data_IF_782489200703
#
_entry.id   IF_782489200703
#
_cell.length_a   1.000
_cell.length_b   1.000
_cell.length_c   1.000
_cell.angle_alpha   90.00
_cell.angle_beta   90.00
_cell.angle_gamma   90.00
#
_symmetry.space_group_name_H-M   'P 1'
#
loop_
_entity.id
_entity.type
_entity.pdbx_description
1 polymer ?
#
# COMPACT_ATOMS: atom_id res chain seq x y z
N UNK A 1 -27.95 -15.22 -3.17
CA UNK A 1 -27.88 -13.63 -3.89
C UNK A 1 -27.05 -13.00 -3.65
N UNK A 2 -25.78 -13.11 -4.66
CA UNK A 2 -24.21 -12.28 -4.23
C UNK A 2 -24.54 -10.82 -4.05
N UNK A 3 -23.82 -10.67 -3.15
CA UNK A 3 -23.86 -8.77 -1.87
C UNK A 3 -22.27 -8.59 -3.20
N UNK A 4 -22.26 -6.80 -3.45
CA UNK A 4 -21.45 -6.50 -4.17
C UNK A 4 -21.34 -5.16 -3.85
N UNK A 5 -19.77 -5.00 -3.90
CA UNK A 5 -19.71 -3.20 -3.71
C UNK A 5 -19.38 -2.86 -5.33
N UNK A 6 -20.31 -1.84 -5.13
CA UNK A 6 -20.75 -1.12 -6.68
C UNK A 6 -19.88 0.01 -6.71
N UNK A 7 -18.97 0.38 -7.35
CA UNK A 7 -18.37 1.69 -8.16
C UNK A 7 -18.69 2.34 -9.15
N UNK A 8 -18.44 3.79 -9.06
CA UNK A 8 -18.73 4.49 -9.90
C UNK A 8 -17.17 4.25 -10.87
N UNK A 9 -17.17 4.20 -12.26
CA UNK A 9 -15.97 4.13 -12.60
C UNK A 9 -15.59 4.47 -13.86
N UNK A 10 -15.98 6.04 -13.91
CA UNK A 10 -15.59 7.07 -14.91
C UNK A 10 -14.44 7.35 -15.15
N UNK A 11 -13.70 7.30 -13.34
CA UNK A 11 -12.65 7.30 -13.92
C UNK A 11 -11.42 6.58 -12.71
N UNK A 12 -12.33 5.31 -12.48
CA UNK A 12 -11.54 4.36 -12.20
C UNK A 12 -10.04 3.59 -12.97
N UNK A 13 -9.02 3.44 -12.63
CA UNK A 13 -7.96 2.48 -13.44
C UNK A 13 -7.26 0.96 -13.50
N UNK A 14 -8.76 0.36 -12.40
CA UNK A 14 -8.20 -1.20 -12.47
C UNK A 14 -8.93 -1.89 -13.45
N UNK A 15 -8.17 -2.82 -13.58
CA UNK A 15 -8.79 -3.74 -14.65
C UNK A 15 -9.54 -4.35 -14.22
N UNK A 16 -10.62 -5.04 -15.55
CA UNK A 16 -11.51 -6.52 -14.50
C UNK A 16 -10.68 -7.37 -14.19
N UNK A 17 -11.07 -8.40 -13.08
CA UNK A 17 -10.52 -9.16 -12.91
C UNK A 17 -11.48 -10.70 -12.53
N UNK A 18 -10.84 -11.87 -12.89
CA UNK A 18 -11.93 -12.43 -11.46
C UNK A 18 -10.81 -14.06 -11.13
N UNK A 19 -10.50 -14.01 -9.98
CA UNK A 19 -10.00 -14.96 -9.11
C UNK A 19 -10.67 -15.84 -8.22
N UNK A 20 -9.87 -16.75 -7.50
CA UNK A 20 -10.89 -17.56 -6.03
C UNK A 20 -11.17 -16.75 -5.01
N UNK A 21 -10.70 -15.46 -4.87
CA UNK A 21 -11.27 -14.36 -3.51
C UNK A 21 -11.95 -13.81 -3.99
N UNK A 22 -12.16 -12.85 -4.92
CA UNK A 22 -12.54 -12.18 -6.12
C UNK A 22 -13.11 -12.03 -7.45
N UNK A 23 -14.27 -11.68 -7.53
CA UNK A 23 -14.36 -10.75 -8.87
C UNK A 23 -14.30 -9.42 -9.19
N UNK A 24 -14.19 -8.45 -10.48
CA UNK A 24 -14.09 -7.53 -10.52
C UNK A 24 -14.70 -7.48 -11.76
N UNK A 25 -15.83 -6.51 -12.63
CA UNK A 25 -16.46 -6.31 -13.58
C UNK A 25 -15.04 -5.33 -14.64
N UNK A 26 -15.50 -6.10 -15.54
CA UNK A 26 -15.00 -5.40 -16.79
C UNK A 26 -15.23 -3.74 -17.39
N UNK A 27 -14.36 -3.20 -17.97
CA UNK A 27 -14.13 -1.52 -17.70
C UNK A 27 -14.94 -1.21 -18.96
N UNK A 28 -15.50 -2.55 -19.64
CA UNK A 28 -16.69 -2.52 -20.97
C UNK A 28 -17.09 -2.98 -21.07
N UNK A 29 -19.17 -2.47 -21.46
CA UNK A 29 -20.20 -3.23 -21.36
C UNK A 29 -20.62 -2.87 -22.82
N UNK A 30 -21.45 -4.21 -22.89
CA UNK A 30 -22.12 -3.96 -24.26
C UNK A 30 -23.43 -2.56 -23.83
N UNK A 31 -23.59 -1.65 -24.73
CA UNK A 31 -25.06 -0.79 -24.31
C UNK A 31 -26.10 -1.69 -24.73
N UNK A 32 -27.05 -0.94 -25.13
CA UNK A 32 -28.99 -1.54 -25.55
C UNK A 32 -29.04 -1.41 -27.13
N UNK A 33 -27.90 -1.15 -28.15
CA UNK A 33 -27.58 -0.37 -29.67
C UNK A 33 -26.83 -1.80 -29.81
N UNK A 34 -26.16 -2.53 -28.67
CA UNK A 34 -24.66 -3.59 -29.17
C UNK A 34 -23.71 -2.75 -29.51
N UNK A 35 -23.59 -1.43 -28.96
CA UNK A 35 -22.15 -0.49 -29.19
C UNK A 35 -21.38 -0.90 -27.71
N UNK A 36 -20.19 -1.21 -27.64
CA UNK A 36 -19.10 -1.45 -26.63
C UNK A 36 -18.70 0.17 -26.50
N UNK A 37 -19.10 0.40 -24.66
CA UNK A 37 -19.02 1.51 -24.23
C UNK A 37 -18.41 0.89 -22.77
N UNK A 38 -17.78 2.26 -22.82
CA UNK A 38 -17.27 2.37 -20.71
C UNK A 38 -18.06 2.27 -20.09
N UNK A 39 -18.04 1.30 -19.15
CA UNK A 39 -19.43 1.14 -17.67
C UNK A 39 -19.53 2.23 -16.70
N UNK A 40 -20.39 2.90 -16.61
CA UNK A 40 -20.42 3.43 -15.36
C UNK A 40 -20.56 3.33 -14.25
N UNK A 41 -20.60 1.90 -14.03
CA UNK A 41 -20.55 1.18 -12.55
C UNK A 41 -19.83 -0.09 -13.21
N UNK A 42 -19.43 -0.20 -11.98
CA UNK A 42 -18.28 -1.82 -11.90
C UNK A 42 -18.42 -2.71 -10.86
N UNK A 43 -19.29 -4.20 -10.38
CA UNK A 43 -19.87 -4.30 -9.02
C UNK A 43 -18.19 -5.18 -8.77
N UNK A 44 -17.76 -5.22 -7.53
CA UNK A 44 -16.55 -6.39 -7.03
C UNK A 44 -17.37 -7.00 -5.98
N UNK A 45 -17.05 -8.19 -5.99
CA UNK A 45 -17.92 -9.23 -5.60
C UNK A 45 -16.30 -10.31 -4.65
N UNK A 46 -17.06 -10.45 -3.32
CA UNK A 46 -16.11 -11.40 -2.80
C UNK A 46 -16.42 -13.07 -3.16
N UNK A 47 -15.66 -14.01 -3.67
CA UNK A 47 -15.62 -15.41 -3.81
C UNK A 47 -15.55 -15.71 -2.39
N UNK A 48 -16.29 -16.34 -1.58
CA UNK A 48 -16.58 -16.86 -0.40
C UNK A 48 -18.04 -18.19 -0.56
N UNK A 49 -17.04 -18.83 0.22
CA UNK A 49 -18.39 -20.26 0.18
C UNK A 49 -20.16 -19.50 0.88
N UNK A 50 -19.40 -18.50 1.90
CA UNK A 50 -20.72 -17.67 3.05
C UNK A 50 -20.67 -16.57 2.72
N UNK A 51 -20.24 -15.75 1.61
CA UNK A 51 -20.57 -14.67 0.70
C UNK A 51 -21.83 -13.86 0.80
N UNK A 52 -22.84 -15.16 0.37
CA UNK A 52 -24.09 -14.80 0.52
C UNK A 52 -24.89 -14.93 1.68
N UNK A 53 -24.42 -15.01 2.93
CA UNK A 53 -24.29 -14.37 4.22
C UNK A 53 -23.97 -13.61 5.20
N UNK A 54 -23.04 -12.89 4.36
CA UNK A 54 -22.01 -11.91 4.87
C UNK A 54 -23.17 -10.60 5.48
N UNK A 55 -24.08 -10.05 5.13
CA UNK A 55 -25.17 -9.32 5.47
C UNK A 55 -26.14 -9.50 6.47
N UNK A 56 -26.59 -10.94 6.36
CA UNK A 56 -27.12 -11.36 7.16
C UNK A 56 -26.49 -11.86 8.56
N UNK A 57 -25.40 -11.96 8.91
CA UNK A 57 -24.08 -11.99 9.78
C UNK A 57 -24.18 -11.43 10.41
N UNK A 58 -22.79 -10.14 9.75
CA UNK A 58 -22.51 -8.92 10.14
C UNK A 58 -22.90 -7.63 10.12
N UNK A 59 -23.66 -7.67 9.28
CA UNK A 59 -25.13 -6.41 9.21
C UNK A 59 -23.74 -5.56 7.33
N UNK A 60 -24.60 -4.82 6.93
CA UNK A 60 -24.48 -4.28 5.89
C UNK A 60 -23.07 -3.07 5.75
N UNK A 61 -22.90 -2.91 7.24
CA UNK A 61 -21.89 -1.90 7.10
C UNK A 61 -20.95 -2.19 7.50
N UNK A 62 -20.13 -3.60 7.91
CA UNK A 62 -18.89 -4.54 8.23
C UNK A 62 -18.68 -5.44 6.54
N UNK A 63 -20.14 -5.79 6.50
CA UNK A 63 -19.95 -6.39 4.88
C UNK A 63 -19.49 -5.38 3.78
N UNK A 64 -19.79 -4.23 3.65
CA UNK A 64 -18.80 -3.48 2.80
C UNK A 64 -17.35 -2.93 3.59
N UNK A 65 -17.44 -3.00 4.46
CA UNK A 65 -15.82 -2.32 4.65
C UNK A 65 -14.92 -3.71 4.34
N UNK A 66 -15.38 -5.01 4.88
CA UNK A 66 -14.41 -6.45 4.73
C UNK A 66 -14.35 -6.44 2.69
N UNK A 67 -15.38 -5.79 1.92
CA UNK A 67 -15.16 -5.44 -0.06
C UNK A 67 -14.57 -4.38 0.05
N UNK A 68 -14.53 -3.19 0.55
CA UNK A 68 -13.34 -1.97 0.67
C UNK A 68 -12.25 -2.63 1.16
N UNK A 69 -11.60 -3.67 1.44
CA UNK A 69 -10.19 -3.92 2.58
C UNK A 69 -9.94 -4.94 1.32
N UNK A 70 -10.57 -5.79 0.88
CA UNK A 70 -10.41 -6.79 0.06
C UNK A 70 -10.17 -6.39 -1.81
N UNK A 71 -11.08 -4.78 -1.89
CA UNK A 71 -10.81 -3.96 -2.89
C UNK A 71 -9.20 -3.31 -2.68
N UNK A 72 -8.92 -3.19 -1.47
CA UNK A 72 -7.59 -2.35 -1.46
C UNK A 72 -6.16 -2.73 -1.60
N UNK A 73 -6.45 -4.29 -1.71
CA UNK A 73 -5.46 -4.94 -1.79
C UNK A 73 -5.09 -5.36 -3.54
N UNK A 74 -5.77 -5.34 -4.02
CA UNK A 74 -6.12 -5.40 -5.67
C UNK A 74 -5.67 -3.72 -6.11
N UNK A 75 -5.80 -3.11 -5.35
CA UNK A 75 -5.47 -1.21 -5.16
C UNK A 75 -3.83 -1.33 -5.43
N UNK A 76 -3.65 -1.91 -3.86
CA UNK A 76 -2.21 -2.09 -3.63
C UNK A 76 -1.36 -2.75 -4.91
N UNK A 77 -1.95 -4.22 -5.06
CA UNK A 77 -1.46 -4.99 -6.21
C UNK A 77 -0.97 -4.19 -7.58
N UNK A 78 -2.04 -3.39 -7.92
CA UNK A 78 -1.75 -2.85 -9.14
C UNK A 78 -1.04 -1.52 -9.02
N UNK A 79 -0.96 -0.59 -7.60
CA UNK A 79 0.18 0.45 -7.47
C UNK A 79 1.50 -1.01 -7.60
N UNK A 80 1.59 -1.72 -6.90
CA UNK A 80 2.86 -2.49 -7.12
C UNK A 80 3.28 -2.95 -8.46
N UNK A 81 2.75 -3.45 -9.08
CA UNK A 81 2.65 -4.17 -10.51
C UNK A 81 3.34 -3.04 -11.46
N UNK A 82 2.46 -1.42 -11.38
CA UNK A 82 2.71 -0.57 -12.19
C UNK A 82 4.44 0.28 -11.83
N UNK A 83 4.28 0.25 -10.41
CA UNK A 83 6.01 0.31 -9.80
C UNK A 83 7.05 -0.46 -10.82
N UNK A 84 6.84 -1.87 -10.74
CA UNK A 84 7.78 -2.66 -10.75
C UNK A 84 7.85 -2.45 -12.79
N UNK A 85 7.19 -2.29 -13.20
CA UNK A 85 6.70 -1.89 -14.72
C UNK A 85 7.72 -0.42 -15.57
N UNK A 86 7.39 0.64 -14.41
CA UNK A 86 7.89 1.43 -14.91
C UNK A 86 9.27 2.23 -13.92
N UNK A 87 9.46 1.43 -12.61
CA UNK A 87 10.60 1.95 -12.34
C UNK A 87 11.26 0.97 -11.85
N UNK A 88 11.17 -0.36 -11.74
CA UNK A 88 11.87 -1.64 -10.86
C UNK A 88 12.38 -2.81 -11.91
N UNK A 89 12.24 -2.42 -12.72
CA UNK A 89 12.59 -3.64 -13.96
C UNK A 89 12.79 -3.08 -15.25
N UNK A 90 13.84 -3.45 -16.63
CA UNK A 90 15.26 -3.27 -15.78
C UNK A 90 16.29 -2.28 -16.19
N UNK A 91 15.82 -1.45 -16.56
CA UNK A 91 15.95 0.11 -16.82
C UNK A 91 16.34 0.87 -16.04
N UNK A 92 15.66 1.36 -14.79
CA UNK A 92 15.46 2.12 -14.09
C UNK A 92 16.18 1.62 -12.87
N UNK A 93 16.05 0.93 -12.00
CA UNK A 93 16.41 0.22 -11.09
C UNK A 93 16.99 -1.10 -11.08
N UNK A 94 18.03 -1.57 -10.34
CA UNK A 94 18.60 -2.88 -10.70
C UNK A 94 17.86 -3.97 -9.36
N UNK A 95 16.30 -4.36 -8.91
CA UNK A 95 15.80 -4.79 -7.81
C UNK A 95 16.77 -6.24 -7.51
N UNK A 96 17.46 -6.51 -8.34
CA UNK A 96 18.62 -7.66 -7.78
C UNK A 96 19.71 -7.37 -7.16
N UNK A 97 19.87 -6.42 -6.98
CA UNK A 97 21.28 -5.33 -6.83
C UNK A 97 21.39 -5.04 -5.47
N UNK A 98 22.49 -4.55 -5.06
CA UNK A 98 22.30 -3.63 -3.48
C UNK A 98 22.16 -2.31 -4.19
N UNK A 99 20.80 -1.83 -3.06
CA UNK A 99 20.46 -0.19 -3.72
C UNK A 99 21.30 0.18 -3.07
N UNK A 100 21.31 1.66 -3.45
CA UNK A 100 22.16 2.59 -2.43
C UNK A 100 20.94 4.06 -2.83
N UNK A 101 20.77 4.86 -1.73
CA UNK A 101 20.06 6.20 -1.53
C UNK A 101 20.68 6.90 -2.82
N UNK A 102 22.29 7.02 -3.16
CA UNK A 102 22.22 7.29 -4.53
C UNK A 102 21.91 7.01 -5.78
N UNK A 103 21.37 5.41 -5.92
CA UNK A 103 20.56 5.21 -7.13
C UNK A 103 18.96 5.47 -6.78
N UNK A 104 18.61 5.46 -5.84
CA UNK A 104 17.42 6.33 -5.87
C UNK A 104 17.34 7.58 -6.03
N UNK A 105 18.41 8.83 -5.30
CA UNK A 105 18.09 9.92 -5.57
C UNK A 105 18.16 10.39 -7.12
N UNK A 106 19.60 9.38 -7.90
CA UNK A 106 19.63 9.47 -9.36
C UNK A 106 18.51 9.41 -10.00
N UNK A 107 17.14 8.20 -9.83
CA UNK A 107 16.04 8.10 -9.95
C UNK A 107 15.19 9.29 -9.98
N UNK A 108 15.15 8.95 -8.91
CA UNK A 108 14.23 10.61 -8.56
C UNK A 108 14.73 11.68 -9.01
N UNK A 109 16.11 11.83 -9.37
CA UNK A 109 16.14 13.22 -10.43
C UNK A 109 15.94 13.23 -11.84
N UNK A 110 16.37 11.87 -12.13
CA UNK A 110 16.29 11.77 -13.58
C UNK A 110 14.75 11.66 -14.15
N UNK A 111 13.82 10.92 -13.17
CA UNK A 111 12.96 10.38 -13.96
C UNK A 111 11.45 10.78 -13.52
N UNK A 112 10.30 11.36 -13.85
CA UNK A 112 9.32 11.50 -13.49
C UNK A 112 8.53 10.24 -12.86
N UNK A 113 9.00 10.24 -11.27
CA UNK A 113 8.22 9.45 -10.40
C UNK A 113 6.61 9.91 -9.90
N UNK A 114 5.61 8.90 -10.22
CA UNK A 114 4.28 9.59 -9.87
C UNK A 114 4.23 8.23 -9.29
N UNK A 115 3.22 8.95 -7.88
CA UNK A 115 2.42 7.63 -7.34
C UNK A 115 1.25 7.41 -8.43
N UNK A 116 0.98 6.03 -8.48
CA UNK A 116 0.08 5.38 -9.61
C UNK A 116 -1.52 5.57 -8.58
N UNK A 117 -2.21 6.97 -8.67
CA UNK A 117 -3.58 6.86 -7.99
C UNK A 117 -4.56 6.21 -9.40
N UNK A 118 -5.44 4.76 -8.67
CA UNK A 118 -6.16 4.31 -9.68
C UNK A 118 -7.44 5.09 -9.51
N UNK A 119 -8.08 5.66 -8.62
CA UNK A 119 -8.76 6.48 -8.08
C UNK A 119 -10.26 5.78 -7.20
N UNK A 120 -9.86 4.05 -7.51
CA UNK A 120 -10.94 3.10 -6.67
C UNK A 120 -11.69 3.16 -5.75
N UNK A 121 -10.63 2.99 -4.98
CA UNK A 121 -11.06 3.61 -3.33
C UNK A 121 -11.89 4.86 -3.07
N UNK A 122 -11.74 6.04 -3.68
CA UNK A 122 -12.76 6.83 -3.23
C UNK A 122 -13.80 7.17 -3.83
N UNK A 123 -14.11 5.95 -5.18
CA UNK A 123 -15.55 5.73 -5.55
C UNK A 123 -16.20 4.68 -5.04
N UNK A 124 -15.61 3.71 -4.46
CA UNK A 124 -16.36 2.75 -4.12
C UNK A 124 -17.17 2.61 -2.80
N UNK A 125 -18.55 3.11 -2.93
CA UNK A 125 -19.37 4.05 -1.37
C UNK A 125 -20.75 3.46 -1.64
N UNK A 126 -20.82 2.15 -2.69
CA UNK A 126 -22.61 1.61 -2.61
C UNK A 126 -22.20 -0.15 -2.60
N UNK A 127 -22.70 -0.12 -2.20
CA UNK A 127 -23.02 -1.91 -1.18
C UNK A 127 -24.81 -1.97 -2.00
N UNK A 128 -24.77 -3.33 -2.80
CA UNK A 128 -25.96 -3.87 -3.34
C UNK A 128 -26.53 -4.94 -2.70
N UNK A 129 -27.62 -4.71 -1.67
CA UNK A 129 -28.14 -5.90 -0.66
C UNK A 129 -29.00 -6.61 -1.45
N UNK A 130 -29.73 -7.97 -0.65
CA UNK A 130 -30.61 -8.78 -0.81
C UNK A 130 -31.83 -8.58 -1.67
N UNK A 131 -32.19 -6.74 -1.87
CA UNK A 131 -33.39 -6.73 -2.45
C UNK A 131 -33.16 -5.83 -3.97
N UNK A 132 -31.25 -5.92 -4.29
CA UNK A 132 -30.86 -5.23 -5.12
C UNK A 132 -31.15 -3.26 -4.89
N UNK A 133 -30.93 -3.54 -3.45
CA UNK A 133 -31.01 -1.92 -2.88
C UNK A 133 -30.10 -1.21 -2.66
N UNK A 134 -29.58 -0.36 -4.11
CA UNK A 134 -27.88 0.45 -3.82
C UNK A 134 -28.20 1.40 -2.40
N UNK A 135 -27.48 1.25 -1.20
CA UNK A 135 -27.35 1.85 0.18
C UNK A 135 -25.74 2.64 0.12
N UNK A 136 -26.17 3.86 0.00
CA UNK A 136 -24.71 4.61 0.57
C UNK A 136 -24.25 4.00 1.54
N UNK A 137 -22.50 4.07 2.00
CA UNK A 137 -22.56 4.04 2.94
C UNK A 137 -20.71 4.81 2.80
N UNK A 138 -20.32 5.87 4.00
CA UNK A 138 -19.48 6.18 3.64
C UNK A 138 -18.55 5.65 4.49
N UNK A 139 -17.52 6.12 3.65
CA UNK A 139 -15.92 5.06 3.72
C UNK A 139 -15.60 5.57 5.38
N UNK A 140 -15.20 4.49 5.97
CA UNK A 140 -14.70 4.61 7.49
C UNK A 140 -13.26 3.81 7.72
N UNK A 141 -12.22 4.97 7.17
CA UNK A 141 -10.86 4.15 7.22
C UNK A 141 -10.52 3.48 8.52
N UNK A 142 -11.15 4.38 10.17
CA UNK A 142 -10.30 3.45 11.38
C UNK A 142 -11.36 1.73 10.95
N UNK A 143 -12.56 1.97 10.53
CA UNK A 143 -13.11 0.44 10.73
C UNK A 143 -11.78 -0.27 9.61
N UNK A 144 -11.82 0.11 8.32
CA UNK A 144 -11.46 -0.54 7.24
C UNK A 144 -9.99 -0.98 8.12
N UNK A 145 -9.01 -0.05 8.49
CA UNK A 145 -7.83 -0.54 9.56
C UNK A 145 -8.21 -1.62 10.19
N UNK A 146 -9.22 -1.07 11.18
CA UNK A 146 -9.74 -2.29 12.17
C UNK A 146 -9.58 -3.68 11.42
N UNK A 147 -10.62 -3.77 10.69
CA UNK A 147 -10.55 -4.88 9.44
C UNK A 147 -9.85 -5.55 9.04
N UNK A 148 -7.91 -4.76 8.79
CA UNK A 148 -6.86 -5.02 7.65
C UNK A 148 -6.90 -5.83 8.81
N UNK A 149 -6.28 -5.41 10.61
CA UNK A 149 -5.48 -5.94 11.21
C UNK A 149 -6.65 -7.58 11.78
N UNK A 150 -7.68 -7.66 12.32
CA UNK A 150 -8.21 -8.57 12.62
C UNK A 150 -9.27 -9.28 12.18
N UNK A 151 -9.25 -9.11 10.72
CA UNK A 151 -9.90 -10.07 9.35
C UNK A 151 -10.50 -11.40 10.05
N UNK A 152 -9.43 -12.16 10.15
CA UNK A 152 -10.27 -13.52 10.60
C UNK A 152 -10.53 -13.43 11.62
N UNK A 153 -10.21 -12.87 12.92
CA UNK A 153 -11.17 -12.75 13.95
C UNK A 153 -12.26 -12.32 13.90
N UNK A 154 -12.66 -10.92 13.03
CA UNK A 154 -13.88 -10.94 12.82
C UNK A 154 -14.68 -11.76 12.40
N UNK A 155 -14.13 -12.19 11.00
CA UNK A 155 -15.46 -13.40 10.52
C UNK A 155 -15.70 -14.37 11.31
N UNK A 156 -14.65 -15.30 12.28
CA UNK A 156 -15.02 -16.07 13.37
C UNK A 156 -16.11 -16.08 14.32
N UNK A 157 -15.64 -14.48 14.73
CA UNK A 157 -16.79 -13.66 15.48
C UNK A 157 -18.50 -13.97 15.13
N UNK A 158 -18.80 -13.80 13.76
CA UNK A 158 -19.87 -13.89 13.25
C UNK A 158 -20.09 -14.75 12.60
N UNK A 159 -19.47 -16.06 13.20
CA UNK A 159 -19.48 -17.50 12.93
C UNK A 159 -19.35 -17.81 11.39
N UNK A 160 -18.33 -16.93 10.59
CA UNK A 160 -18.11 -17.43 9.12
C UNK A 160 -16.90 -18.05 9.03
N UNK A 161 -16.40 -18.81 7.82
CA UNK A 161 -15.30 -19.48 8.52
C UNK A 161 -14.83 -18.20 7.35
N UNK A 162 -13.20 -18.25 7.70
CA UNK A 162 -12.17 -18.00 7.07
C UNK A 162 -12.36 -18.37 5.59
N UNK A 163 -11.68 -17.21 4.69
CA UNK A 163 -11.31 -17.58 3.51
C UNK A 163 -10.54 -18.84 3.18
N UNK A 164 -10.78 -19.57 2.27
CA UNK A 164 -10.36 -21.11 1.83
C UNK A 164 -9.04 -20.88 1.39
N UNK A 165 -8.31 -21.48 1.89
CA UNK A 165 -7.13 -21.94 1.42
C UNK A 165 -7.26 -22.61 -0.20
N UNK A 166 -6.39 -21.57 -1.14
CA UNK A 166 -6.31 -21.62 -2.12
C UNK A 166 -5.12 -22.49 -2.74
N UNK A 167 -4.94 -23.60 -3.81
CA UNK A 167 -3.46 -24.03 -3.68
C UNK A 167 -3.39 -23.26 -5.06
N UNK A 168 -2.04 -22.88 -4.73
CA UNK A 168 -1.38 -22.03 -6.22
C UNK A 168 -0.49 -22.33 -7.02
N UNK A 169 -0.65 -22.64 -8.48
CA UNK A 169 0.58 -23.30 -9.57
C UNK A 169 1.81 -22.32 -8.86
N UNK A 170 1.36 -20.81 -9.47
CA UNK A 170 2.24 -19.35 -9.49
C UNK A 170 2.21 -18.86 -8.48
N UNK A 171 3.02 -18.89 -7.82
CA UNK A 171 3.71 -18.22 -6.44
C UNK A 171 3.95 -17.13 -6.46
N UNK A 172 4.43 -16.35 -7.41
CA UNK A 172 4.81 -14.84 -8.03
C UNK A 172 4.05 -14.03 -7.47
N UNK A 173 4.76 -12.76 -6.85
CA UNK A 173 3.75 -11.22 -6.40
C UNK A 173 3.39 -10.75 -7.40
N UNK A 174 3.47 -11.08 -8.72
CA UNK A 174 2.40 -10.08 -10.13
C UNK A 174 1.06 -11.14 -10.68
N UNK A 175 0.98 -12.68 -9.24
CA UNK A 175 -0.08 -12.62 -9.69
C UNK A 175 -0.97 -12.24 -8.43
N UNK A 176 -2.53 -11.56 -8.68
CA UNK A 176 -3.13 -11.28 -7.88
C UNK A 176 -3.97 -12.05 -6.32
N UNK A 177 -4.03 -13.26 -6.84
CA UNK A 177 -4.33 -14.26 -6.29
C UNK A 177 -3.39 -14.53 -5.09
N UNK A 178 -2.15 -14.58 -5.83
CA UNK A 178 -0.94 -14.74 -4.64
C UNK A 178 -0.95 -13.10 -3.49
N UNK A 179 -0.81 -12.03 -3.75
CA UNK A 179 -0.65 -11.48 -3.39
C UNK A 179 -2.38 -11.30 -1.95
N UNK A 180 -3.61 -11.71 -2.47
CA UNK A 180 -4.94 -12.00 -1.71
C UNK A 180 -4.43 -12.95 -0.61
N UNK A 181 -3.85 -14.26 -0.53
CA UNK A 181 -3.46 -14.87 -0.18
C UNK A 181 -2.79 -15.00 0.88
N UNK A 182 -1.51 -14.26 0.50
CA UNK A 182 -0.35 -13.42 1.58
C UNK A 182 -1.47 -12.61 2.58
N UNK A 183 -2.52 -11.54 1.89
CA UNK A 183 -3.16 -10.68 2.66
C UNK A 183 -3.61 -11.18 4.09
N UNK A 184 -4.94 -12.80 3.67
CA UNK A 184 -5.60 -13.28 4.40
C UNK A 184 -4.72 -14.13 5.43
N UNK A 185 -3.72 -14.60 5.17
CA UNK A 185 -2.74 -15.76 5.70
C UNK A 185 -1.63 -14.69 6.54
N UNK A 186 -1.32 -13.39 6.62
CA UNK A 186 -0.59 -12.97 7.81
C UNK A 186 -1.19 -11.41 8.12
N UNK A 187 -1.24 -11.04 8.96
CA UNK A 187 -2.05 -8.90 9.16
C UNK A 187 -1.25 -8.47 8.71
N UNK A 188 0.37 -8.59 8.87
CA UNK A 188 1.30 -7.45 8.52
C UNK A 188 1.10 -7.20 7.38
N UNK A 189 0.72 -8.29 6.56
CA UNK A 189 0.59 -7.91 4.98
C UNK A 189 -0.56 -7.61 4.51
N UNK A 190 -1.92 -7.57 5.59
CA UNK A 190 -2.77 -7.12 5.35
C UNK A 190 -3.01 -5.23 5.53
N UNK A 191 -2.01 -4.95 6.75
CA UNK A 191 -2.23 -3.67 7.03
C UNK A 191 -0.88 -3.36 6.07
N UNK A 192 0.47 -3.51 5.68
CA UNK A 192 0.96 -3.07 4.79
C UNK A 192 0.22 -2.77 3.58
N UNK A 193 -0.41 -4.12 2.70
CA UNK A 193 -1.02 -3.37 1.55
C UNK A 193 -2.19 -2.53 1.72
N UNK A 194 -3.14 -2.30 2.60
CA UNK A 194 -4.12 -1.42 2.58
C UNK A 194 -3.64 0.29 3.50
N UNK A 195 -2.05 0.22 3.70
CA UNK A 195 -1.25 1.47 3.94
C UNK A 195 -1.01 1.95 2.67
N UNK A 196 -0.86 0.86 2.08
CA UNK A 196 0.10 1.18 0.65
C UNK A 196 -1.43 1.87 -0.40
N UNK A 197 -2.63 0.81 -0.78
CA UNK A 197 -3.46 0.90 -1.36
C UNK A 197 -3.95 2.77 -1.06
N UNK A 198 -3.66 3.23 0.22
CA UNK A 198 -4.37 4.27 0.57
C UNK A 198 -3.26 5.88 0.07
N UNK A 199 -2.01 5.37 -0.55
CA UNK A 199 -1.26 5.92 -0.78
C UNK A 199 -0.97 6.83 -1.96
N UNK A 200 -2.10 8.22 -2.42
CA UNK A 200 -2.41 8.46 -3.33
C UNK A 200 -1.55 9.79 -4.47
N UNK A 201 -1.35 10.52 -3.61
CA UNK A 201 -0.39 11.68 -4.05
C UNK A 201 0.55 11.77 -3.10
N UNK A 202 2.20 12.41 -3.40
CA UNK A 202 3.01 13.23 -2.16
C UNK A 202 2.37 14.43 -1.03
N UNK A 203 1.39 14.72 -2.01
CA UNK A 203 0.79 16.20 -1.36
C UNK A 203 -0.27 15.68 -0.61
N UNK A 204 -0.85 14.29 -0.21
CA UNK A 204 -1.75 13.75 1.23
C UNK A 204 -0.88 14.16 2.72
N UNK A 205 -1.85 14.67 3.48
CA UNK A 205 -1.53 15.21 4.45
C UNK A 205 -1.07 14.06 5.63
N UNK A 206 -1.19 12.71 5.39
CA UNK A 206 -0.75 11.24 5.74
C UNK A 206 -0.18 10.39 5.25
N UNK A 207 1.19 11.26 3.88
CA UNK A 207 1.76 10.46 3.28
C UNK A 207 2.96 9.59 4.08
N UNK A 208 3.26 10.81 5.07
CA UNK A 208 4.17 10.34 6.15
C UNK A 208 4.09 9.09 7.17
N UNK A 209 3.00 8.95 7.43
CA UNK A 209 2.46 8.47 8.09
C UNK A 209 2.00 7.02 7.37
N UNK A 210 1.53 7.02 6.69
CA UNK A 210 1.75 5.80 5.58
C UNK A 210 2.63 5.23 5.81
N UNK A 211 3.71 5.91 4.74
CA UNK A 211 4.84 5.56 4.71
C UNK A 211 5.81 4.87 5.82
N UNK A 212 5.81 5.69 7.13
CA UNK A 212 6.10 5.54 8.41
C UNK A 212 5.88 3.74 8.95
N UNK A 213 4.18 3.61 8.37
CA UNK A 213 3.49 2.71 8.74
C UNK A 213 3.75 1.51 8.54
N UNK A 214 4.35 1.40 6.90
CA UNK A 214 5.11 0.15 5.78
C UNK A 214 6.17 0.01 6.87
N UNK A 215 7.06 0.97 7.09
CA UNK A 215 8.21 0.74 7.00
C UNK A 215 8.94 0.00 8.23
N UNK A 216 7.72 0.48 9.51
CA UNK A 216 7.89 -0.07 11.01
C UNK A 216 7.58 -1.48 11.06
N UNK A 217 6.13 -1.50 10.09
CA UNK A 217 5.85 -2.70 10.22
C UNK A 217 6.79 -4.00 9.71
N UNK A 218 7.31 -3.66 8.69
CA UNK A 218 8.10 -4.71 7.85
C UNK A 218 9.06 -5.06 9.00
N UNK A 219 9.53 -3.85 9.61
CA UNK A 219 11.00 -3.95 10.46
C UNK A 219 10.60 -4.93 11.68
N UNK A 220 9.62 -4.57 12.53
CA UNK A 220 8.96 -5.41 13.23
C UNK A 220 9.12 -6.95 12.86
N UNK A 221 8.48 -7.00 11.67
CA UNK A 221 7.86 -8.14 11.47
C UNK A 221 9.64 -9.01 10.62
N UNK A 222 10.26 -8.58 10.36
CA UNK A 222 11.82 -9.00 9.75
C UNK A 222 12.64 -9.37 11.70
N UNK A 223 11.95 -8.37 12.28
CA UNK A 223 13.44 -9.08 13.93
C UNK A 223 12.32 -9.95 14.42
N UNK A 224 11.01 -9.99 14.81
CA UNK A 224 10.29 -11.54 15.66
C UNK A 224 10.68 -12.25 14.57
N UNK A 225 10.54 -12.55 13.31
CA UNK A 225 10.40 -13.80 12.06
C UNK A 225 11.87 -14.16 12.05
N UNK A 226 12.84 -13.36 12.66
CA UNK A 226 13.76 -14.06 11.90
C UNK A 226 15.13 -14.92 11.77
N UNK A 227 14.16 -15.34 12.75
CA UNK A 227 14.62 -16.90 13.22
C UNK A 227 14.53 -18.01 11.80
N UNK A 228 12.86 -17.32 10.66
CA UNK A 228 11.92 -17.96 9.97
C UNK A 228 12.61 -17.85 8.70
N UNK A 229 12.69 -16.31 8.34
CA UNK A 229 13.59 -15.99 6.91
C UNK A 229 14.78 -16.52 6.92
N UNK A 230 15.72 -16.68 7.89
CA UNK A 230 16.65 -17.11 7.82
C UNK A 230 17.17 -18.42 6.83
N UNK A 231 15.82 -19.48 7.81
CA UNK A 231 15.62 -20.87 7.18
C UNK A 231 15.33 -20.62 5.51
N UNK A 232 15.19 -19.96 4.69
CA UNK A 232 15.10 -19.77 3.04
C UNK A 232 16.43 -20.11 2.62
N UNK A 233 16.17 -21.19 1.97
CA UNK A 233 17.44 -21.72 1.10
C UNK A 233 17.06 -20.99 -0.53
N UNK A 234 15.90 -20.55 -0.85
CA UNK A 234 16.04 -20.31 -2.23
C UNK A 234 15.45 -18.84 -2.14
N UNK A 235 16.06 -17.88 -3.23
CA UNK A 235 15.90 -16.93 -3.26
C UNK A 235 16.62 -15.82 -2.31
N UNK A 236 17.69 -16.50 -1.45
CA UNK A 236 18.36 -15.79 -0.52
C UNK A 236 18.92 -14.40 -0.97
N UNK A 237 19.61 -14.05 -2.40
CA UNK A 237 19.19 -12.91 -2.49
C UNK A 237 17.99 -12.01 -2.21
N UNK A 238 17.07 -12.19 -2.52
CA UNK A 238 15.73 -11.63 -2.07
C UNK A 238 15.80 -11.46 -1.06
N UNK A 239 16.09 -12.04 0.02
CA UNK A 239 16.24 -11.78 2.04
C UNK A 239 17.10 -11.01 1.90
N UNK A 240 18.48 -11.46 1.57
CA UNK A 240 19.74 -10.28 1.65
C UNK A 240 19.69 -9.10 1.43
N UNK A 241 18.63 -8.66 0.21
CA UNK A 241 18.49 -7.38 0.20
C UNK A 241 17.15 -6.44 1.00
N UNK A 242 15.75 -7.41 1.53
CA UNK A 242 15.42 -6.81 2.17
C UNK A 242 16.31 -6.37 3.41
N UNK A 243 17.11 -7.45 4.23
CA UNK A 243 17.49 -7.46 5.46
C UNK A 243 19.07 -5.92 5.22
N UNK A 244 18.91 -5.55 4.27
CA UNK A 244 20.17 -4.50 3.87
C UNK A 244 19.44 -3.50 3.60
N UNK A 245 18.21 -3.34 3.11
CA UNK A 245 17.59 -2.21 2.77
C UNK A 245 16.81 -2.04 4.16
N UNK A 246 16.25 -2.65 4.77
CA UNK A 246 15.57 -2.62 5.94
C UNK A 246 16.15 -2.10 7.07
N UNK A 247 17.91 -2.80 7.30
CA UNK A 247 18.52 -1.92 7.95
C UNK A 247 19.34 -1.05 7.97
N UNK A 248 19.28 -0.56 6.21
CA UNK A 248 20.10 0.86 6.21
C UNK A 248 18.34 1.84 6.38
N UNK A 249 17.63 1.96 6.40
CA UNK A 249 16.23 2.72 6.45
C UNK A 249 16.15 3.03 8.07
N UNK A 250 16.32 1.47 8.80
CA UNK A 250 15.82 1.40 10.08
C UNK A 250 16.44 2.02 11.20
N UNK A 251 18.04 1.18 11.19
CA UNK A 251 19.24 0.98 11.93
C UNK A 251 20.32 1.98 11.27
N UNK A 252 20.50 2.34 10.11
CA UNK A 252 21.83 2.96 9.86
C UNK A 252 22.04 4.12 10.42
N UNK A 253 23.01 4.85 10.89
CA UNK A 253 23.02 6.04 11.39
C UNK A 253 22.95 7.06 10.68
N UNK A 254 23.02 7.52 9.53
CA UNK A 254 22.94 8.22 8.48
C UNK A 254 21.19 8.32 7.80
N UNK A 255 20.87 7.06 7.21
CA UNK A 255 19.53 7.10 6.49
C UNK A 255 18.31 6.89 7.66
N UNK A 256 18.74 6.05 9.19
CA UNK A 256 17.39 6.48 10.01
C UNK A 256 17.12 7.88 10.19
N UNK A 257 18.02 8.83 10.30
CA UNK A 257 17.82 10.21 10.20
C UNK A 257 17.28 10.94 9.70
N UNK A 258 17.03 10.73 8.21
CA UNK A 258 16.59 11.23 6.94
C UNK A 258 15.53 10.67 6.55
N UNK A 259 14.89 9.17 7.04
CA UNK A 259 13.43 9.09 7.13
C UNK A 259 12.92 8.75 8.49
N UNK A 260 13.20 8.15 9.68
CA UNK A 260 12.63 8.08 10.95
C UNK A 260 12.70 9.43 11.57
N UNK A 261 13.59 9.91 11.44
CA UNK A 261 14.54 11.18 12.24
C UNK A 261 13.38 12.20 11.87
N UNK A 262 13.19 12.16 10.08
CA UNK A 262 12.37 13.32 10.30
C UNK A 262 11.08 12.88 10.56
N UNK A 263 10.26 11.70 10.40
CA UNK A 263 9.13 11.55 10.87
C UNK A 263 8.48 12.07 11.86
N UNK A 264 9.68 11.44 12.95
CA UNK A 264 9.00 11.64 14.38
C UNK A 264 10.02 12.87 14.90
N UNK A 265 10.53 13.64 14.15
CA UNK A 265 11.16 15.17 14.22
C UNK A 265 9.52 16.11 14.52
N UNK A 266 8.94 16.32 15.43
CA UNK A 266 7.97 16.98 15.89
C UNK A 266 8.59 18.55 15.84
N UNK A 267 9.31 18.86 15.92
CA UNK A 267 10.34 19.39 15.71
C UNK A 267 10.81 20.51 14.59
N UNK A 268 10.33 19.67 13.55
CA UNK A 268 10.47 20.02 12.31
C UNK A 268 9.15 19.87 11.35
N UNK A 269 8.19 18.98 11.83
CA UNK A 269 7.25 18.69 11.05
C UNK A 269 5.99 19.40 12.20
N UNK A 270 6.08 19.37 13.21
CA UNK A 270 4.95 19.91 14.38
C UNK A 270 3.87 18.74 14.11
N UNK A 271 2.87 19.46 13.94
CA UNK A 271 1.38 18.64 13.97
C UNK A 271 1.36 17.57 12.72
N UNK A 272 2.44 17.73 11.02
CA UNK A 272 2.46 16.71 10.48
C UNK A 272 3.43 15.64 10.85
N UNK A 273 4.19 15.57 12.07
CA UNK A 273 4.68 14.81 12.34
C UNK A 273 4.58 13.91 12.97
N UNK A 274 5.15 12.85 13.15
CA UNK A 274 4.28 11.38 13.90
C UNK A 274 3.61 11.49 15.03
N UNK A 275 4.35 12.39 15.90
CA UNK A 275 4.51 13.07 17.40
C UNK A 275 3.92 13.88 17.55
N UNK A 276 2.80 14.56 17.49
CA UNK A 276 2.38 16.30 17.14
C UNK A 276 2.96 16.60 18.96
N UNK A 277 3.24 16.65 19.75
CA UNK A 277 3.74 17.34 20.68
C UNK A 277 5.17 18.70 20.93
N UNK A 278 5.36 18.59 19.99
CA UNK A 278 6.22 20.01 19.82
C UNK A 278 6.42 21.12 18.88
N UNK A 279 6.17 22.14 19.52
CA UNK A 279 6.00 23.38 18.45
C UNK A 279 7.28 23.42 17.55
N UNK A 280 7.52 23.22 15.96
CA UNK A 280 8.24 23.57 15.11
C UNK A 280 9.05 24.62 15.04
N UNK A 281 10.44 24.91 15.71
CA UNK A 281 11.47 25.13 15.72
C UNK A 281 11.70 26.42 14.53
N UNK A 282 12.17 27.39 15.50
CA UNK A 282 12.09 28.71 14.07
C UNK A 282 12.90 28.79 13.02
N UNK A 283 11.74 28.59 12.41
CA UNK A 283 12.06 28.84 10.99
C UNK A 283 12.68 29.96 10.71
N UNK A 284 13.88 29.90 9.96
CA UNK A 284 14.59 31.39 9.52
C UNK A 284 14.47 31.81 8.18
N UNK A 285 13.91 30.49 7.40
CA UNK A 285 13.36 31.17 5.78
C UNK A 285 13.80 29.85 5.10
N UNK A 286 12.91 30.15 3.85
CA UNK A 286 13.03 28.54 2.50
C UNK A 286 14.77 28.15 2.63
N UNK A 287 14.93 27.08 2.36
CA UNK A 287 16.20 26.98 1.07
C UNK A 287 16.40 27.15 0.07
N UNK A 288 17.27 28.23 -0.61
CA UNK A 288 17.27 28.78 -1.73
C UNK A 288 18.28 27.77 -2.65
N UNK A 289 18.69 27.06 -2.20
CA UNK A 289 19.86 26.30 -2.87
C UNK A 289 19.21 24.87 -3.85
N UNK A 290 19.81 24.75 -4.91
CA UNK A 290 19.39 23.99 -6.05
C UNK A 290 19.69 22.71 -5.56
N UNK A 291 19.59 21.36 -5.91
CA UNK A 291 20.10 20.06 -6.44
C UNK A 291 20.60 19.64 -5.18
N UNK A 292 20.33 19.75 -3.99
CA UNK A 292 20.96 18.88 -3.03
C UNK A 292 20.31 17.76 -3.01
N UNK A 293 21.10 16.56 -2.45
CA UNK A 293 20.75 15.49 -1.97
C UNK A 293 20.06 15.42 -1.04
N UNK A 294 19.00 14.40 -0.49
CA UNK A 294 18.40 14.30 0.53
C UNK A 294 18.63 14.68 2.06
N UNK A 295 20.31 13.88 1.81
CA UNK A 295 20.69 13.75 3.61
C UNK A 295 21.08 15.43 3.37
N UNK A 296 21.75 16.22 2.57
CA UNK A 296 21.70 17.89 2.53
C UNK A 296 20.56 18.63 2.90
N UNK A 297 19.45 18.11 2.47
CA UNK A 297 17.87 18.91 2.59
C UNK A 297 17.35 18.86 4.39
N UNK A 298 17.83 17.32 4.94
CA UNK A 298 17.35 17.18 5.92
C UNK A 298 18.20 17.70 6.77
N UNK A 299 19.66 18.00 6.29
CA UNK A 299 20.90 18.82 7.37
C UNK A 299 20.40 19.98 7.70
N UNK A 300 20.17 20.92 6.45
CA UNK A 300 20.06 22.18 6.36
C UNK A 300 18.67 22.63 6.92
N UNK A 301 17.74 21.67 6.82
CA UNK A 301 16.19 21.67 8.09
C UNK A 301 16.51 21.74 8.76
N UNK A 302 17.44 20.42 9.41
CA UNK A 302 17.88 20.33 11.09
C UNK A 302 18.52 21.28 11.72
N UNK A 303 19.76 22.05 11.12
CA UNK A 303 21.23 22.65 11.88
C UNK A 303 20.49 23.60 11.90
N UNK A 304 20.21 24.45 10.43
CA UNK A 304 20.13 25.60 9.94
C UNK A 304 18.83 26.53 9.89
N UNK A 305 17.83 25.54 10.33
CA UNK A 305 16.49 26.00 10.83
C UNK A 305 15.91 26.32 9.30
N UNK A 306 16.15 25.70 8.04
CA UNK A 306 16.11 26.66 6.71
C UNK A 306 15.01 25.26 6.19
N UNK A 307 13.41 25.59 5.96
CA UNK A 307 12.82 24.70 6.04
C UNK A 307 13.04 23.99 3.90
N UNK A 308 12.86 23.21 3.42
CA UNK A 308 12.72 22.85 2.08
C UNK A 308 11.53 23.60 1.51
N UNK A 309 11.93 23.80 0.42
CA UNK A 309 11.21 24.12 -0.93
C UNK A 309 10.39 22.78 -1.36
N UNK A 310 9.26 23.81 -2.40
CA UNK A 310 8.67 22.51 -3.04
C UNK A 310 9.18 21.53 -3.27
N UNK A 311 10.13 21.53 -4.39
CA UNK A 311 10.96 20.72 -5.31
C UNK A 311 11.91 19.95 -4.28
N UNK A 312 12.26 20.52 -3.52
CA UNK A 312 13.14 19.82 -1.97
C UNK A 312 12.17 18.87 -1.70
N UNK A 313 11.08 19.15 -1.37
CA UNK A 313 9.69 17.97 -0.37
C UNK A 313 9.61 17.15 -1.42
N UNK A 314 9.03 17.67 -2.88
CA UNK A 314 9.14 16.66 -3.54
C UNK A 314 10.35 15.65 -4.38
N UNK A 315 11.52 16.20 -4.32
CA UNK A 315 12.85 15.01 -4.05
C UNK A 315 13.12 14.54 -3.19
N UNK A 316 12.68 14.36 -1.65
CA UNK A 316 12.66 14.02 -0.50
C UNK A 316 11.19 12.77 -0.64
N UNK A 317 9.99 12.77 -0.50
CA UNK A 317 9.00 12.17 -0.91
C UNK A 317 8.99 11.08 -2.07
N UNK A 318 9.78 11.51 -3.35
CA UNK A 318 10.08 10.42 -4.15
C UNK A 318 11.34 9.37 -3.59
N UNK A 319 12.16 9.87 -3.15
CA UNK A 319 12.81 9.30 -2.68
C UNK A 319 12.36 8.16 -1.68
N UNK A 320 11.70 8.08 -0.40
CA UNK A 320 10.92 8.35 0.50
C UNK A 320 10.27 6.82 -0.43
N UNK A 321 9.05 7.48 -1.16
CA UNK A 321 8.08 6.06 -1.93
C UNK A 321 9.17 5.25 -2.83
N UNK A 322 10.13 5.65 -3.64
CA UNK A 322 11.00 4.79 -4.24
C UNK A 322 11.26 3.16 -3.08
N UNK A 323 12.12 3.94 -2.25
CA UNK A 323 12.69 3.25 -0.77
C UNK A 323 11.97 1.71 -0.63
N UNK A 324 10.12 2.32 0.23
CA UNK A 324 9.42 1.88 0.43
C UNK A 324 9.13 0.76 -0.52
N UNK A 325 8.59 1.42 -1.69
CA UNK A 325 7.65 0.28 -2.69
C UNK A 325 9.04 -0.59 -2.56
N UNK A 326 10.56 -0.53 -2.80
CA UNK A 326 11.24 -1.33 -3.08
C UNK A 326 11.16 -2.54 -1.98
N UNK A 327 11.63 -2.03 -0.98
CA UNK A 327 11.27 -2.86 0.17
C UNK A 327 10.23 -3.77 0.35
N UNK A 328 8.74 -3.03 0.09
CA UNK A 328 7.74 -3.88 0.28
C UNK A 328 7.58 -4.80 -0.50
N UNK A 329 7.66 -4.47 -1.80
CA UNK A 329 7.97 -5.84 -2.88
C UNK A 329 8.94 -6.74 -2.85
N UNK A 330 10.32 -6.13 -1.94
CA UNK A 330 11.45 -7.47 -1.77
C UNK A 330 10.48 -8.32 -0.75
N UNK A 331 10.33 -7.70 0.36
CA UNK A 331 9.53 -8.64 1.60
C UNK A 331 8.50 -9.73 0.84
N UNK A 332 7.29 -8.79 0.65
CA UNK A 332 6.28 -9.61 0.12
C UNK A 332 6.80 -11.03 -1.09
N UNK A 333 7.88 -10.73 -1.11
CA UNK A 333 8.46 -11.97 -2.33
C UNK A 333 8.98 -12.80 -1.00
N UNK A 334 9.42 -12.61 0.33
CA UNK A 334 9.44 -13.79 0.98
C UNK A 334 8.54 -14.39 1.63
N UNK A 335 8.74 -15.92 1.93
CA UNK A 335 7.38 -16.89 2.23
C UNK A 335 7.25 -16.40 3.64
N UNK A 336 5.86 -15.96 3.48
CA UNK A 336 4.62 -15.49 4.69
C UNK A 336 4.60 -16.63 5.05
N UNK A 337 3.62 -17.52 3.78
CA UNK A 337 2.80 -18.45 4.74
C UNK A 337 3.89 -19.65 4.94
N UNK A 338 3.66 -20.04 6.36
CA UNK A 338 4.21 -21.58 6.51
C UNK A 338 4.01 -22.40 5.85
N UNK A 339 4.79 -23.20 5.19
CA UNK A 339 4.17 -24.67 4.40
C UNK A 339 4.28 -26.04 5.37
#
# INVERSE_FOLDING_TARGET
MEFNLLLDTSRSKLAGIENPYFSFDELEEENVEGAISRANQRNFYLNHPNSNNFINKMGIENTFYLHRLLLSYYDAFSKLKYFWENYACPEKLNLQANIEIADLEKVAKKYPINVFDTHTMKFANYMIGDKMQKEYIEANPFQEYLWAINMNEFLKSYRINPFPDVEMENKGIFNSSYIFKLAISKKEVSIALYEWANINNFNQPDFIKRISNVLELIKEDLERNKSVYQKITKGTDVRENVYLLSKRINSGKKWRSFFFGVFNAADLLGAYSRHASNKIKNIVGFNKQPDLTAEEIVKMWRDENLLPNNHQFDHLFKVWYLATSILLLNWLRLNHINS
#
